data_IF_985265813678
#
_entry.id   IF_985265813678
#
_cell.length_a   1.000
_cell.length_b   1.000
_cell.length_c   1.000
_cell.angle_alpha   90.00
_cell.angle_beta   90.00
_cell.angle_gamma   90.00
#
_symmetry.space_group_name_H-M   'P 1'
#
loop_
_entity.id
_entity.type
_entity.pdbx_description
1 polymer ?
#
# COMPACT_ATOMS: atom_id res chain seq x y z
N UNK A 1 3.71 -3.86 9.18
CA UNK A 1 5.45 -4.28 7.91
C UNK A 1 6.17 -3.06 8.46
N UNK A 2 7.39 -3.21 8.87
CA UNK A 2 8.41 -2.15 8.28
C UNK A 2 9.21 -2.54 7.46
N UNK A 3 10.20 -2.00 6.73
CA UNK A 3 10.59 -2.69 4.90
C UNK A 3 12.10 -2.49 5.80
N UNK A 4 12.79 -3.49 5.05
CA UNK A 4 14.38 -3.33 5.62
C UNK A 4 14.49 -2.43 4.52
N UNK A 5 16.52 -1.60 5.04
CA UNK A 5 17.25 -0.42 4.52
C UNK A 5 17.33 -1.25 2.95
N UNK A 6 17.51 -2.32 3.01
CA UNK A 6 17.97 -3.44 2.03
C UNK A 6 16.80 -2.87 0.81
N UNK A 7 15.31 -3.69 1.13
CA UNK A 7 14.50 -3.33 0.25
C UNK A 7 14.02 -1.63 0.32
N UNK A 8 13.97 -0.83 1.02
CA UNK A 8 13.77 1.01 0.44
C UNK A 8 14.76 0.95 -0.86
N UNK A 9 15.86 0.37 -0.33
CA UNK A 9 16.80 0.70 -1.50
C UNK A 9 16.45 0.30 -2.94
N UNK A 10 16.24 -1.10 -3.03
CA UNK A 10 15.38 -1.87 -4.03
C UNK A 10 14.10 -1.31 -4.56
N UNK A 11 13.30 -0.78 -3.86
CA UNK A 11 12.41 -0.27 -4.11
C UNK A 11 12.60 0.99 -4.81
N UNK A 12 13.36 1.95 -4.28
CA UNK A 12 13.55 3.34 -4.63
C UNK A 12 14.48 3.16 -5.96
N UNK A 13 15.36 2.13 -6.62
CA UNK A 13 16.45 1.53 -7.59
C UNK A 13 15.10 1.28 -8.64
N UNK A 14 14.13 0.54 -8.36
CA UNK A 14 13.03 0.10 -9.41
C UNK A 14 12.48 1.50 -9.84
N UNK A 15 12.10 2.47 -9.10
CA UNK A 15 11.05 3.81 -9.46
C UNK A 15 12.03 4.38 -10.25
N UNK A 16 13.27 4.49 -9.85
CA UNK A 16 14.14 5.62 -10.61
C UNK A 16 14.61 4.97 -11.99
N UNK A 17 14.72 3.71 -11.88
CA UNK A 17 14.80 2.98 -13.59
C UNK A 17 13.10 3.27 -14.25
N UNK A 18 12.29 2.53 -13.98
CA UNK A 18 10.64 2.68 -14.33
C UNK A 18 10.25 2.73 -13.29
N UNK A 19 9.46 3.78 -13.15
CA UNK A 19 8.02 3.35 -12.00
C UNK A 19 7.05 3.05 -12.37
N UNK A 20 7.26 2.74 -13.67
CA UNK A 20 5.38 1.87 -14.23
C UNK A 20 5.24 0.73 -13.23
N UNK A 21 6.09 -0.27 -13.35
CA UNK A 21 5.99 -1.62 -13.26
C UNK A 21 5.78 -1.57 -11.71
N UNK A 22 6.51 -0.88 -10.97
CA UNK A 22 6.47 -0.61 -9.47
C UNK A 22 5.15 0.36 -8.95
N UNK A 23 4.75 0.79 -9.70
CA UNK A 23 3.57 1.77 -9.30
C UNK A 23 1.79 0.72 -9.68
N UNK A 24 2.33 -0.14 -10.56
CA UNK A 24 0.96 -1.49 -11.46
C UNK A 24 1.21 -2.30 -9.96
N UNK A 25 2.04 -2.66 -9.06
CA UNK A 25 2.26 -3.75 -8.26
C UNK A 25 2.33 -2.64 -7.13
N UNK A 26 2.49 -1.65 -7.00
CA UNK A 26 1.43 -0.81 -5.68
C UNK A 26 -0.14 -1.16 -5.88
N UNK A 27 -0.21 -0.54 -7.06
CA UNK A 27 -1.73 -0.40 -7.24
C UNK A 27 -2.49 -1.68 -6.92
N UNK A 28 -1.98 -3.00 -7.36
CA UNK A 28 -2.61 -4.42 -6.99
C UNK A 28 -2.86 -4.09 -5.73
N UNK A 29 -1.19 -4.02 -5.15
CA UNK A 29 -1.54 -4.32 -3.10
C UNK A 29 -2.93 -3.49 -2.60
N UNK A 30 -3.05 -2.16 -3.49
CA UNK A 30 -3.99 -1.48 -2.91
C UNK A 30 -5.88 -2.25 -3.18
N UNK A 31 -5.50 -3.04 -4.07
CA UNK A 31 -6.78 -3.36 -4.55
C UNK A 31 -7.33 -4.93 -4.03
N UNK A 32 -6.22 -5.64 -3.92
CA UNK A 32 -6.20 -6.57 -2.78
C UNK A 32 -6.44 -5.97 -1.81
N UNK A 33 -5.96 -5.44 -0.74
CA UNK A 33 -6.28 -4.95 0.50
C UNK A 33 -7.71 -4.55 0.85
N UNK A 34 -8.40 -3.71 -0.16
CA UNK A 34 -8.98 -3.39 -0.29
C UNK A 34 -10.59 -4.63 -0.87
N UNK A 35 -10.19 -5.86 -1.05
CA UNK A 35 -10.76 -6.92 -1.40
C UNK A 35 -10.85 -7.92 0.05
N UNK A 36 -9.69 -7.43 0.49
CA UNK A 36 -9.63 -8.56 1.93
C UNK A 36 -10.77 -8.21 2.85
N UNK A 37 -10.66 -6.37 2.30
CA UNK A 37 -11.48 -6.14 3.40
C UNK A 37 -13.09 -5.98 3.19
N UNK A 38 -13.65 -6.21 2.04
CA UNK A 38 -14.76 -6.76 1.39
C UNK A 38 -15.08 -7.91 1.56
N UNK A 39 -14.21 -9.01 1.43
CA UNK A 39 -14.04 -10.52 1.61
C UNK A 39 -14.27 -10.92 3.31
N UNK A 40 -14.05 -9.95 4.34
CA UNK A 40 -13.94 -10.12 5.90
C UNK A 40 -15.26 -9.39 6.55
N UNK A 41 -16.21 -8.85 5.32
CA UNK A 41 -16.79 -7.96 6.09
C UNK A 41 -16.25 -6.34 7.46
N UNK A 42 -14.92 -6.35 7.38
CA UNK A 42 -14.54 -5.37 7.95
C UNK A 42 -15.13 -3.96 8.06
N UNK A 43 -15.46 -3.76 6.34
CA UNK A 43 -16.12 -2.78 6.29
C UNK A 43 -17.21 -2.16 6.77
N UNK A 44 -18.02 -3.16 7.24
CA UNK A 44 -19.08 -3.01 8.31
C UNK A 44 -18.99 -2.26 10.22
N UNK A 45 -17.53 -1.90 9.83
CA UNK A 45 -17.46 -1.46 11.39
C UNK A 45 -16.91 -0.69 10.78
N UNK A 46 -16.49 0.58 11.57
CA UNK A 46 -15.96 2.07 11.60
C UNK A 46 -14.58 2.34 12.15
N UNK A 47 -13.44 1.00 12.58
CA UNK A 47 -12.08 0.73 12.10
C UNK A 47 -11.76 0.93 10.80
N UNK A 48 -13.00 -0.61 9.90
CA UNK A 48 -12.88 -0.83 8.70
C UNK A 48 -12.71 -0.06 7.71
N UNK A 49 -13.88 1.38 8.24
CA UNK A 49 -14.00 2.31 6.96
C UNK A 49 -13.02 3.54 7.17
N UNK A 50 -12.61 3.81 8.74
CA UNK A 50 -11.12 4.31 8.43
C UNK A 50 -10.00 3.99 7.83
N UNK A 51 -10.00 2.52 7.88
CA UNK A 51 -8.65 1.62 7.05
C UNK A 51 -9.12 2.22 5.65
N UNK A 52 -9.83 1.72 5.15
CA UNK A 52 -10.63 1.88 3.64
C UNK A 52 -10.21 3.36 3.40
N UNK A 53 -11.06 4.53 4.14
CA UNK A 53 -10.07 5.83 4.05
C UNK A 53 -8.47 5.87 3.91
N UNK A 54 -8.11 5.38 4.63
CA UNK A 54 -6.65 5.75 5.27
C UNK A 54 -6.19 5.14 3.78
N UNK A 55 -6.32 3.63 3.18
CA UNK A 55 -6.14 2.96 2.18
C UNK A 55 -5.88 4.07 0.61
N UNK A 56 -7.25 4.59 0.78
CA UNK A 56 -7.77 5.67 -0.70
C UNK A 56 -6.39 6.96 -0.41
N UNK A 57 -6.60 7.60 1.07
CA UNK A 57 -5.80 8.55 0.95
C UNK A 57 -4.03 8.08 0.77
N UNK A 58 -3.70 6.79 1.03
CA UNK A 58 -2.57 6.69 0.55
C UNK A 58 -1.97 5.96 -0.40
N UNK A 59 -3.41 5.69 -1.56
CA UNK A 59 -3.01 5.30 -2.93
C UNK A 59 -2.61 6.57 -3.35
N UNK A 60 -3.83 7.64 -3.53
CA UNK A 60 -3.72 9.14 -3.88
C UNK A 60 -2.57 9.76 -4.02
N UNK A 61 -2.17 9.85 -2.31
CA UNK A 61 -0.55 10.32 -1.57
C UNK A 61 0.73 9.74 -2.66
N UNK A 62 0.37 8.13 -2.83
CA UNK A 62 1.59 7.60 -3.57
C UNK A 62 1.25 7.91 -5.07
N UNK A 63 0.85 8.22 -6.14
CA UNK A 63 0.49 8.96 -7.42
C UNK A 63 0.44 10.09 -7.47
N UNK A 64 0.64 11.17 -6.45
CA UNK A 64 1.00 12.14 -6.38
C UNK A 64 2.35 12.48 -6.77
N UNK A 65 3.47 11.88 -5.63
CA UNK A 65 4.74 11.35 -5.81
C UNK A 65 5.65 11.30 -6.50
N UNK A 66 4.89 10.27 -7.35
CA UNK A 66 5.80 9.42 -8.86
C UNK A 66 5.08 10.07 -10.20
N UNK A 67 5.84 10.26 -10.83
CA UNK A 67 7.93 10.10 -10.56
C UNK A 67 8.52 11.12 -9.82
N UNK A 68 8.04 12.56 -10.12
CA UNK A 68 8.74 13.58 -9.52
C UNK A 68 9.44 13.40 -8.26
N UNK A 69 8.59 12.85 -7.12
CA UNK A 69 9.36 12.83 -5.66
C UNK A 69 9.00 11.37 -5.37
N UNK A 70 9.54 10.61 -5.66
CA UNK A 70 9.81 8.92 -5.87
C UNK A 70 10.47 8.58 -4.44
N UNK A 71 11.59 9.54 -3.78
CA UNK A 71 11.81 8.82 -2.95
C UNK A 71 11.04 9.43 -1.19
N UNK A 72 10.22 9.88 -1.54
CA UNK A 72 9.36 9.96 -0.76
C UNK A 72 8.30 9.35 -0.59
N UNK A 73 8.26 8.22 -0.99
CA UNK A 73 7.13 7.07 -1.06
C UNK A 73 7.07 6.32 -0.30
N UNK A 74 8.21 5.89 0.48
CA UNK A 74 8.48 4.87 1.22
C UNK A 74 7.91 4.39 2.92
N UNK A 75 7.57 5.76 3.11
CA UNK A 75 6.69 5.70 4.35
C UNK A 75 4.90 5.34 3.64
N UNK A 76 4.45 5.50 2.93
CA UNK A 76 3.00 5.43 1.45
C UNK A 76 3.77 4.09 1.70
N UNK A 77 4.22 3.58 1.45
CA UNK A 77 4.86 2.19 1.04
C UNK A 77 4.50 1.31 1.90
N UNK A 78 4.90 1.86 3.29
CA UNK A 78 4.87 0.78 4.76
C UNK A 78 3.32 0.99 4.94
N UNK A 79 3.04 1.97 4.59
CA UNK A 79 2.01 1.69 5.51
C UNK A 79 0.65 1.25 4.87
N UNK A 80 0.43 0.95 3.24
CA UNK A 80 -0.31 0.46 2.64
C UNK A 80 0.43 -1.12 3.60
N UNK A 81 1.59 -1.27 3.11
CA UNK A 81 1.93 -2.83 3.72
C UNK A 81 1.48 -3.34 5.12
N UNK A 82 1.65 -2.40 5.80
CA UNK A 82 1.01 -2.45 7.64
C UNK A 82 -0.57 -2.68 7.20
N UNK A 83 -1.74 -1.75 6.01
CA UNK A 83 -2.51 -2.45 6.02
C UNK A 83 -3.01 -3.81 5.43
N UNK A 84 -2.49 -3.82 4.46
CA UNK A 84 -2.59 -5.59 3.83
C UNK A 84 -2.20 -6.50 4.85
N UNK A 85 -1.10 -6.31 5.13
CA UNK A 85 -0.83 -7.46 6.60
C UNK A 85 -1.91 -8.02 7.38
N UNK A 86 -2.39 -6.53 7.87
CA UNK A 86 -3.69 -6.36 8.67
C UNK A 86 -4.85 -7.74 7.85
N UNK A 87 -5.42 -6.96 6.99
CA UNK A 87 -6.60 -7.58 6.63
C UNK A 87 -6.28 -9.38 5.61
N UNK A 88 -4.86 -9.32 5.61
CA UNK A 88 -4.53 -10.91 5.07
C UNK A 88 -4.44 -11.56 5.98
N UNK A 89 -4.10 -11.22 7.09
CA UNK A 89 -4.47 -12.07 8.52
C UNK A 89 -5.57 -12.33 9.10
N UNK A 90 -6.41 -11.34 8.78
CA UNK A 90 -7.93 -11.60 8.79
C UNK A 90 -8.58 -12.27 7.84
N UNK A 91 -8.64 -11.94 7.23
CA UNK A 91 -8.40 -13.20 5.59
C UNK A 91 -8.12 -14.62 5.97
N UNK A 92 -7.29 -14.94 6.03
CA UNK A 92 -6.17 -16.44 6.10
C UNK A 92 -6.04 -16.50 7.50
N UNK A 93 -5.98 -15.83 8.41
CA UNK A 93 -5.55 -16.47 10.10
C UNK A 93 -6.89 -16.55 10.73
#
# INVERSE_FOLDING_TARGET
>A
MILTEEKKQQILASLKQDYVPFSDVFHEICADTLADMIMTGSLDTEEGQNDHHQLSHLKHAYFNLVPERYVEVLPTVEQVLQLQDKYQKRRFG
#
